data_IF_869108248993
#
_entry.id   IF_869108248993
#
_cell.length_a   1.000
_cell.length_b   1.000
_cell.length_c   1.000
_cell.angle_alpha   90.00
_cell.angle_beta   90.00
_cell.angle_gamma   90.00
#
_symmetry.space_group_name_H-M   'P 1'
#
loop_
_entity.id
_entity.type
_entity.pdbx_description
1 polymer ?
#
# COMPACT_ATOMS: atom_id res chain seq x y z
N UNK A 1 -4.60 -21.77 11.84
CA UNK A 1 -5.11 -22.40 10.85
C UNK A 1 -3.77 -22.49 9.98
N UNK A 2 -4.09 -23.85 9.67
CA UNK A 2 -2.77 -24.92 8.77
C UNK A 2 -2.66 -24.34 7.54
N UNK A 3 -1.55 -23.67 6.58
CA UNK A 3 -1.20 -23.73 5.55
C UNK A 3 -1.96 -24.60 4.59
N UNK A 4 -2.60 -24.40 3.44
CA UNK A 4 -2.91 -25.31 2.77
C UNK A 4 -1.75 -26.42 2.01
N UNK A 5 -1.69 -27.49 2.07
CA UNK A 5 -0.59 -27.85 1.65
C UNK A 5 -0.35 -28.06 0.21
N UNK A 6 0.93 -27.57 -0.43
CA UNK A 6 1.01 -27.63 -1.88
C UNK A 6 0.59 -28.66 -2.23
N UNK A 7 -0.11 -28.97 -3.40
CA UNK A 7 -0.49 -30.51 -4.17
C UNK A 7 0.73 -30.79 -4.93
N UNK A 8 2.01 -31.72 -4.28
CA UNK A 8 3.00 -32.07 -5.04
C UNK A 8 1.82 -32.76 -6.52
N UNK A 9 1.94 -32.47 -7.85
CA UNK A 9 2.13 -33.07 -9.00
C UNK A 9 2.63 -33.52 -9.63
N UNK A 10 3.22 -35.02 -9.93
CA UNK A 10 4.00 -35.93 -10.01
C UNK A 10 4.07 -35.52 -11.81
N UNK A 11 4.38 -34.70 -12.35
CA UNK A 11 4.35 -34.39 -13.74
C UNK A 11 3.15 -34.92 -14.49
N UNK A 12 2.18 -35.15 -13.84
CA UNK A 12 0.57 -35.54 -14.84
C UNK A 12 -0.27 -34.69 -13.85
N UNK A 13 -0.85 -33.80 -14.56
CA UNK A 13 -2.34 -32.75 -14.26
C UNK A 13 -3.32 -33.70 -13.74
N UNK A 14 -3.57 -34.10 -12.64
CA UNK A 14 -4.50 -34.52 -12.24
C UNK A 14 -5.83 -34.04 -12.82
N UNK A 15 -6.82 -34.53 -13.51
CA UNK A 15 -8.30 -33.78 -13.59
C UNK A 15 -9.06 -33.51 -12.38
N UNK A 16 -9.19 -32.38 -11.52
CA UNK A 16 -9.48 -31.98 -10.85
C UNK A 16 -11.52 -31.68 -10.67
N UNK A 17 -11.50 -31.91 -11.80
CA UNK A 17 -12.98 -31.48 -12.70
C UNK A 17 -13.10 -29.94 -12.42
N UNK A 18 -14.54 -29.13 -11.88
CA UNK A 18 -14.92 -28.08 -12.00
C UNK A 18 -14.47 -27.40 -10.26
N UNK A 19 -13.40 -28.06 -9.80
CA UNK A 19 -13.16 -28.01 -8.46
C UNK A 19 -11.80 -27.02 -7.92
N UNK A 20 -11.16 -26.72 -9.28
CA UNK A 20 -10.15 -25.85 -9.17
C UNK A 20 -10.03 -25.32 -10.82
N UNK A 21 -10.31 -24.27 -11.39
CA UNK A 21 -9.63 -23.62 -12.77
C UNK A 21 -8.08 -23.19 -12.59
N UNK A 22 -7.55 -23.01 -13.67
CA UNK A 22 -6.23 -22.65 -13.32
C UNK A 22 -6.23 -21.94 -14.85
N UNK A 23 -5.96 -21.26 -14.76
CA UNK A 23 -5.24 -19.90 -16.07
C UNK A 23 -4.55 -21.36 -16.76
N UNK A 24 -4.38 -21.51 -17.88
CA UNK A 24 -3.84 -21.72 -19.05
C UNK A 24 -2.33 -21.25 -19.11
N UNK A 25 -2.48 -19.64 -18.77
CA UNK A 25 -1.09 -18.67 -18.97
C UNK A 25 -2.44 -18.11 -18.34
N UNK A 26 -1.03 -16.94 -17.50
CA UNK A 26 -1.36 -16.06 -17.04
C UNK A 26 -0.57 -14.61 -17.87
N UNK A 27 -1.22 -13.50 -17.76
CA UNK A 27 -0.63 -12.22 -18.73
C UNK A 27 -0.29 -11.36 -17.49
N UNK A 28 0.10 -11.88 -16.95
CA UNK A 28 1.16 -11.39 -15.11
C UNK A 28 2.48 -11.54 -15.01
N UNK A 29 2.87 -11.12 -14.23
CA UNK A 29 4.53 -11.68 -13.82
C UNK A 29 3.87 -12.28 -12.18
N UNK A 30 4.35 -13.40 -12.50
CA UNK A 30 4.18 -13.71 -11.10
C UNK A 30 5.94 -14.33 -10.22
N UNK A 31 5.51 -13.24 -8.99
CA UNK A 31 6.59 -12.44 -7.86
C UNK A 31 7.21 -14.05 -7.59
N UNK A 32 8.81 -14.49 -7.45
CA UNK A 32 9.48 -15.34 -7.36
C UNK A 32 10.28 -15.13 -6.05
N UNK A 33 9.93 -15.86 -5.02
CA UNK A 33 10.85 -15.15 -3.68
C UNK A 33 12.46 -15.40 -4.22
N UNK A 34 13.33 -14.27 -4.14
CA UNK A 34 14.82 -14.35 -4.14
C UNK A 34 15.73 -15.03 -3.18
N UNK A 35 15.86 -16.00 -3.47
CA UNK A 35 17.08 -16.35 -2.76
C UNK A 35 18.69 -16.74 -2.92
N UNK A 36 19.17 -16.03 -4.20
CA UNK A 36 20.46 -16.15 -4.34
C UNK A 36 21.06 -15.01 -3.10
N UNK A 37 22.09 -14.83 -3.84
CA UNK A 37 23.49 -14.17 -2.70
C UNK A 37 23.83 -12.89 -3.45
N UNK A 38 24.01 -12.64 -4.55
CA UNK A 38 23.70 -11.69 -5.36
C UNK A 38 23.10 -10.46 -5.93
N UNK A 39 23.08 -9.27 -5.18
CA UNK A 39 22.42 -8.36 -5.49
C UNK A 39 21.83 -7.51 -6.82
N UNK A 40 22.57 -8.23 -7.79
CA UNK A 40 22.55 -8.00 -9.30
C UNK A 40 21.41 -8.98 -10.20
N UNK A 41 21.37 -9.73 -8.65
CA UNK A 41 20.48 -10.76 -10.02
C UNK A 41 18.74 -10.54 -9.12
N UNK A 42 19.19 -9.77 -8.08
CA UNK A 42 17.89 -8.82 -7.65
C UNK A 42 17.14 -8.08 -8.44
N UNK A 43 18.26 -6.93 -8.49
CA UNK A 43 18.13 -6.29 -9.35
C UNK A 43 17.64 -6.37 -10.79
N UNK A 44 17.60 -6.84 -11.70
CA UNK A 44 17.36 -7.95 -12.59
C UNK A 44 15.68 -8.35 -12.65
N UNK A 45 15.72 -9.02 -11.64
CA UNK A 45 14.34 -9.39 -11.26
C UNK A 45 13.82 -8.24 -10.94
N UNK A 46 13.77 -7.47 -10.22
CA UNK A 46 12.95 -5.92 -10.13
C UNK A 46 12.47 -5.79 -11.64
N UNK A 47 13.56 -5.54 -12.47
CA UNK A 47 13.30 -4.93 -13.93
C UNK A 47 12.33 -5.67 -14.44
N UNK A 48 11.98 -6.55 -14.67
CA UNK A 48 11.02 -7.38 -15.11
C UNK A 48 9.69 -6.70 -14.54
N UNK A 49 9.83 -6.81 -13.09
CA UNK A 49 8.18 -6.41 -12.69
C UNK A 49 7.86 -4.68 -13.06
N UNK A 50 8.99 -4.17 -13.27
CA UNK A 50 8.45 -2.27 -13.83
C UNK A 50 7.15 -2.65 -14.64
N UNK A 51 7.20 -3.59 -15.26
CA UNK A 51 5.64 -4.12 -16.19
C UNK A 51 5.13 -5.16 -15.57
N UNK A 52 4.00 -5.34 -14.89
CA UNK A 52 3.50 -6.06 -14.06
C UNK A 52 2.73 -7.30 -15.65
N UNK A 53 2.70 -7.02 -16.66
CA UNK A 53 2.02 -7.71 -17.45
C UNK A 53 3.58 -8.06 -19.05
N UNK A 54 3.26 -9.70 -18.84
CA UNK A 54 4.15 -10.34 -20.23
C UNK A 54 4.33 -9.74 -21.32
N UNK A 55 5.48 -10.13 -21.76
CA UNK A 55 5.86 -9.18 -23.32
C UNK A 55 4.74 -9.94 -24.57
N UNK A 56 3.45 -10.82 -23.98
CA UNK A 56 2.66 -11.00 -25.31
C UNK A 56 1.31 -11.01 -24.42
N UNK A 57 0.87 -9.86 -23.64
CA UNK A 57 -0.69 -9.79 -23.03
C UNK A 57 -1.61 -9.30 -23.93
N UNK A 58 -2.61 -9.98 -23.56
CA UNK A 58 -4.09 -9.67 -24.60
C UNK A 58 -4.75 -8.27 -23.59
N UNK A 59 -5.48 -7.05 -24.13
CA UNK A 59 -6.35 -6.76 -23.57
C UNK A 59 -7.36 -7.18 -22.57
N UNK A 60 -7.56 -8.37 -23.83
CA UNK A 60 -9.26 -8.76 -22.88
C UNK A 60 -9.23 -9.59 -21.83
N UNK A 61 -8.02 -10.79 -22.37
CA UNK A 61 -7.49 -11.67 -21.61
C UNK A 61 -6.74 -10.85 -20.45
N UNK A 62 -6.33 -10.33 -19.91
CA UNK A 62 -6.01 -9.31 -18.73
C UNK A 62 -7.06 -9.21 -17.67
N UNK A 63 -8.31 -8.29 -18.89
CA UNK A 63 -9.36 -8.14 -18.21
C UNK A 63 -10.23 -9.25 -17.64
N UNK A 64 -10.84 -10.44 -18.22
CA UNK A 64 -11.17 -11.61 -17.97
C UNK A 64 -10.39 -12.25 -16.59
N UNK A 65 -8.50 -12.12 -17.13
CA UNK A 65 -7.83 -12.83 -15.12
C UNK A 65 -7.88 -11.63 -14.40
N UNK A 66 -8.04 -10.56 -14.51
CA UNK A 66 -8.91 -9.75 -13.28
C UNK A 66 -9.85 -9.97 -12.94
N UNK A 67 -10.79 -9.82 -13.82
CA UNK A 67 -12.46 -10.42 -13.07
C UNK A 67 -12.51 -11.61 -11.95
N UNK A 68 -11.64 -12.64 -12.49
CA UNK A 68 -11.27 -14.09 -12.25
C UNK A 68 -10.69 -14.05 -10.81
N UNK A 69 -9.43 -13.35 -10.81
CA UNK A 69 -8.84 -12.96 -9.58
C UNK A 69 -9.28 -12.30 -8.73
N UNK A 70 -10.36 -11.55 -8.87
CA UNK A 70 -11.24 -10.55 -7.97
C UNK A 70 -12.29 -11.54 -7.41
N UNK A 71 -12.40 -12.76 -7.99
CA UNK A 71 -13.97 -13.35 -8.06
C UNK A 71 -15.25 -13.33 -8.47
N UNK A 72 -14.75 -12.03 -9.72
CA UNK A 72 -16.43 -11.76 -10.30
C UNK A 72 -16.75 -13.15 -11.09
N UNK A 73 -17.92 -13.65 -11.16
CA UNK A 73 -18.62 -13.99 -12.00
C UNK A 73 -18.51 -14.22 -13.21
N UNK A 74 -18.41 -15.60 -13.88
CA UNK A 74 -18.02 -15.62 -15.83
C UNK A 74 -19.49 -14.44 -16.42
N UNK A 75 -20.36 -14.69 -15.83
CA UNK A 75 -21.46 -13.66 -16.21
C UNK A 75 -21.29 -12.17 -16.10
N UNK A 76 -20.48 -11.66 -15.52
CA UNK A 76 -20.50 -10.31 -15.81
C UNK A 76 -19.74 -9.79 -16.40
N UNK A 77 -20.64 -8.60 -16.76
CA UNK A 77 -20.76 -7.54 -17.86
C UNK A 77 -20.13 -6.56 -17.95
N UNK A 78 -18.88 -6.59 -18.72
CA UNK A 78 -17.82 -4.88 -19.36
C UNK A 78 -18.51 -3.94 -20.10
N UNK A 79 -18.59 -2.85 -19.38
CA UNK A 79 -19.40 -1.62 -20.15
C UNK A 79 -18.65 -0.26 -19.74
N UNK A 80 -18.33 0.78 -20.55
CA UNK A 80 -17.69 1.53 -20.58
C UNK A 80 -18.66 2.76 -19.72
N UNK A 81 -17.62 3.82 -18.93
CA UNK A 81 -17.98 4.92 -18.03
C UNK A 81 -19.04 5.69 -18.51
N UNK A 82 -18.54 5.89 -19.59
CA UNK A 82 -19.84 6.91 -20.35
C UNK A 82 -21.42 7.12 -20.51
N UNK A 83 -21.74 5.67 -19.79
CA UNK A 83 -22.82 5.56 -19.74
C UNK A 83 -23.20 4.97 -18.15
N UNK A 84 -21.80 5.23 -17.05
CA UNK A 84 -21.77 5.17 -16.33
C UNK A 84 -23.38 5.64 -15.09
N UNK A 85 -23.99 6.59 -15.55
CA UNK A 85 -24.92 7.46 -14.78
C UNK A 85 -26.42 6.42 -14.93
N UNK A 86 -26.37 5.88 -16.08
CA UNK A 86 -27.49 5.34 -17.03
C UNK A 86 -27.66 3.76 -16.53
N UNK A 87 -26.50 3.47 -16.78
CA UNK A 87 -26.43 1.47 -16.48
C UNK A 87 -26.75 1.31 -14.86
N UNK A 88 -26.03 2.41 -13.73
CA UNK A 88 -26.96 2.71 -12.23
C UNK A 88 -27.91 2.99 -11.88
N UNK A 89 -28.51 3.80 -12.86
CA UNK A 89 -29.64 3.81 -12.81
C UNK A 89 -30.86 2.86 -13.20
N UNK A 90 -30.45 1.98 -14.58
CA UNK A 90 -30.94 0.61 -14.72
C UNK A 90 -30.78 -0.68 -14.25
N UNK A 91 -29.71 -0.41 -13.02
CA UNK A 91 -29.68 -1.77 -12.26
C UNK A 91 -30.40 -1.39 -11.11
N UNK A 92 -30.50 -0.13 -10.56
CA UNK A 92 -31.56 0.05 -9.70
C UNK A 92 -32.60 -0.05 -9.88
N UNK A 93 -33.60 0.52 -11.34
CA UNK A 93 -34.59 -0.20 -11.36
C UNK A 93 -35.00 -1.29 -11.13
N UNK A 94 -33.77 -2.41 -12.36
CA UNK A 94 -33.85 -3.51 -11.51
C UNK A 94 -33.76 -4.43 -10.78
N UNK A 95 -32.84 -4.49 -9.85
CA UNK A 95 -32.67 -4.97 -8.42
C UNK A 95 -32.99 -4.12 -7.30
N UNK A 96 -33.40 -3.10 -7.06
CA UNK A 96 -33.89 -2.15 -5.98
C UNK A 96 -32.56 -1.30 -5.40
N UNK A 97 -31.47 -2.05 -5.26
CA UNK A 97 -30.29 -1.65 -4.63
C UNK A 97 -28.75 -2.14 -5.69
N UNK A 98 -28.05 -1.01 -5.62
CA UNK A 98 -26.45 -1.67 -6.28
C UNK A 98 -25.27 -1.20 -5.36
N UNK A 99 -24.43 -2.34 -4.85
CA UNK A 99 -22.50 -1.53 -4.75
C UNK A 99 -21.95 -1.10 -5.68
N UNK A 100 -20.98 0.13 -5.56
CA UNK A 100 -20.37 0.49 -6.35
C UNK A 100 -19.19 0.79 -5.31
N UNK A 101 -18.25 0.21 -5.93
CA UNK A 101 -16.79 0.35 -5.39
C UNK A 101 -15.94 0.80 -6.70
N UNK A 102 -15.02 1.89 -6.01
CA UNK A 102 -13.79 1.98 -6.79
C UNK A 102 -13.11 1.26 -6.93
N UNK A 103 -12.77 0.82 -8.31
CA UNK A 103 -11.20 0.04 -8.43
C UNK A 103 -9.91 0.60 -8.00
N UNK A 104 -9.80 0.18 -7.13
CA UNK A 104 -8.44 0.57 -5.98
C UNK A 104 -7.36 0.08 -6.90
N UNK A 105 -7.11 -1.18 -7.51
CA UNK A 105 -5.73 -1.93 -8.06
C UNK A 105 -4.94 -1.04 -8.34
N UNK A 106 -3.60 -1.00 -8.13
CA UNK A 106 -2.91 0.15 -8.59
C UNK A 106 -2.04 0.37 -10.23
N UNK A 107 -2.42 -0.83 -10.43
CA UNK A 107 -2.25 -0.55 -12.78
C UNK A 107 -3.69 0.13 -12.94
N UNK A 108 -4.88 0.36 -12.32
CA UNK A 108 -6.11 0.97 -12.55
C UNK A 108 -6.29 2.28 -12.32
N UNK A 109 -5.44 2.74 -11.11
CA UNK A 109 -5.65 3.96 -10.03
C UNK A 109 -4.63 4.80 -10.47
N UNK A 110 -4.65 5.75 -11.03
CA UNK A 110 -3.84 6.45 -10.95
C UNK A 110 -3.37 7.50 -10.16
N UNK A 111 -4.43 7.86 -8.81
CA UNK A 111 -4.14 8.37 -7.83
C UNK A 111 -3.16 7.53 -6.92
N UNK A 112 -3.96 6.27 -6.79
CA UNK A 112 -3.37 4.95 -5.67
C UNK A 112 -1.61 4.89 -6.32
N UNK A 113 -1.45 4.73 -7.60
CA UNK A 113 -0.17 4.93 -8.13
C UNK A 113 0.82 5.64 -7.46
N UNK A 114 0.53 7.30 -7.61
CA UNK A 114 0.82 8.30 -6.71
C UNK A 114 1.22 8.04 -5.55
N UNK A 115 0.03 7.51 -4.90
CA UNK A 115 0.55 7.21 -3.34
C UNK A 115 1.69 6.28 -2.78
N UNK A 116 1.64 5.05 -4.03
CA UNK A 116 2.31 3.97 -4.17
C UNK A 116 3.67 4.83 -3.96
N UNK A 117 4.00 5.31 -4.70
CA UNK A 117 5.00 6.13 -5.67
C UNK A 117 5.63 6.52 -4.17
N UNK A 118 4.82 7.67 -3.55
CA UNK A 118 5.34 8.42 -2.18
C UNK A 118 5.46 7.25 -1.36
N UNK A 119 4.88 6.30 -0.92
CA UNK A 119 4.99 5.14 0.20
C UNK A 119 6.47 4.90 0.16
N UNK A 120 6.76 4.56 -1.39
CA UNK A 120 7.85 3.95 -1.81
C UNK A 120 9.77 4.40 -1.15
N UNK A 121 8.85 6.29 -1.84
CA UNK A 121 10.02 7.09 -1.66
C UNK A 121 10.02 7.55 -0.09
N UNK A 122 8.99 7.12 0.90
CA UNK A 122 9.11 7.55 2.46
C UNK A 122 9.79 6.44 2.78
N UNK A 123 9.85 4.99 2.44
CA UNK A 123 10.52 3.61 2.43
C UNK A 123 11.66 4.14 2.23
N UNK A 124 11.89 4.31 1.01
CA UNK A 124 14.05 4.70 0.82
C UNK A 124 14.59 5.21 2.09
N UNK A 125 13.66 6.90 2.15
CA UNK A 125 14.18 7.63 3.10
C UNK A 125 14.35 7.42 4.39
N UNK A 126 13.37 6.65 5.20
CA UNK A 126 13.20 5.86 6.43
C UNK A 126 14.47 4.51 6.62
N UNK A 127 14.61 3.96 5.35
CA UNK A 127 15.83 2.94 5.18
C UNK A 127 17.29 3.44 5.51
N UNK A 128 17.25 4.88 5.02
CA UNK A 128 18.75 5.92 5.26
C UNK A 128 18.90 6.71 6.45
N UNK A 129 17.91 6.48 7.13
CA UNK A 129 17.76 7.20 8.84
C UNK A 129 18.20 6.01 9.76
N UNK A 130 19.49 6.07 9.94
CA UNK A 130 20.53 4.54 10.58
C UNK A 130 20.43 5.05 12.39
N UNK A 131 19.78 4.30 13.24
CA UNK A 131 20.27 3.84 14.70
C UNK A 131 21.89 4.39 14.49
N UNK A 132 21.85 5.47 15.56
CA UNK A 132 23.34 6.18 15.82
C UNK A 132 24.02 5.25 17.02
N UNK A 133 23.55 4.23 17.40
CA UNK A 133 23.96 3.09 18.58
C UNK A 133 24.65 1.80 17.48
N UNK A 134 23.40 0.97 16.70
CA UNK A 134 23.62 0.04 16.15
C UNK A 134 24.14 0.14 15.05
N UNK A 135 23.44 1.10 14.54
CA UNK A 135 23.16 1.27 12.82
C UNK A 135 21.97 1.08 12.04
N UNK A 136 21.27 0.53 12.33
CA UNK A 136 19.63 -0.16 12.24
C UNK A 136 19.08 0.74 11.54
N UNK A 137 18.59 0.61 9.94
CA UNK A 137 18.20 1.38 9.50
C UNK A 137 16.52 1.55 9.83
N UNK A 138 15.59 2.38 9.71
CA UNK A 138 14.58 2.98 10.28
C UNK A 138 14.57 3.66 11.69
N UNK A 139 15.39 4.32 12.15
CA UNK A 139 15.26 5.33 13.63
C UNK A 139 14.76 6.50 13.03
N UNK A 140 13.47 6.09 12.92
CA UNK A 140 12.31 7.58 12.67
C UNK A 140 11.45 7.73 14.38
N UNK A 141 11.17 8.53 14.03
CA UNK A 141 9.74 9.05 15.07
C UNK A 141 8.92 8.25 15.39
N UNK A 142 8.65 7.68 16.88
CA UNK A 142 7.61 6.77 16.78
C UNK A 142 6.77 7.66 17.67
N UNK A 143 6.93 8.83 18.30
CA UNK A 143 6.21 9.42 19.51
C UNK A 143 6.66 11.14 19.27
N UNK A 144 5.28 11.77 19.03
CA UNK A 144 5.43 13.25 18.75
C UNK A 144 4.50 13.19 20.30
N UNK A 145 5.29 14.22 21.33
CA UNK A 145 5.07 14.55 22.44
C UNK A 145 4.44 16.15 22.55
N UNK A 146 3.40 16.62 22.86
CA UNK A 146 2.33 17.52 22.95
C UNK A 146 3.23 18.75 23.90
N UNK A 147 2.95 19.97 24.11
CA UNK A 147 3.42 20.69 24.84
C UNK A 147 4.10 21.84 24.50
N UNK A 148 4.25 22.37 23.55
CA UNK A 148 4.57 23.35 22.67
C UNK A 148 4.49 25.10 23.34
N UNK A 149 5.23 25.54 24.07
CA UNK A 149 4.17 26.61 24.90
C UNK A 149 3.58 28.28 24.20
N UNK A 150 2.71 28.20 24.64
CA UNK A 150 2.03 29.70 24.51
C UNK A 150 2.38 30.56 24.10
N UNK A 151 2.72 31.37 23.03
CA UNK A 151 3.24 32.61 22.68
C UNK A 151 2.85 33.66 23.90
N UNK A 152 1.71 34.01 24.28
CA UNK A 152 0.68 35.33 25.37
C UNK A 152 1.10 34.08 26.18
N UNK A 153 0.03 33.15 26.82
CA UNK A 153 0.07 33.05 28.27
C UNK A 153 1.20 32.03 28.60
N UNK A 154 2.12 31.49 27.98
CA UNK A 154 3.29 30.40 28.48
C UNK A 154 2.76 28.65 28.67
N UNK A 155 0.90 28.97 28.77
CA UNK A 155 0.96 27.22 29.50
C UNK A 155 1.41 26.99 28.02
N UNK A 156 1.19 25.03 28.39
CA UNK A 156 1.47 23.91 27.26
C UNK A 156 0.16 24.00 26.66
N UNK A 157 0.62 23.73 25.00
CA UNK A 157 -0.77 23.55 24.17
C UNK A 157 -0.60 22.31 23.57
N UNK A 158 -1.60 21.51 22.65
CA UNK A 158 -1.93 20.76 21.93
C UNK A 158 -0.88 20.54 20.60
N UNK A 159 0.09 21.26 20.94
CA UNK A 159 0.94 21.15 19.92
C UNK A 159 2.27 20.67 19.73
N UNK A 160 2.72 20.21 19.07
CA UNK A 160 4.11 19.21 19.29
C UNK A 160 5.46 19.90 19.71
N UNK A 161 5.58 19.64 20.82
CA UNK A 161 6.15 20.15 21.48
C UNK A 161 7.95 19.21 21.13
N UNK A 162 7.94 17.61 20.82
CA UNK A 162 8.96 17.05 21.40
C UNK A 162 8.58 15.74 19.88
N UNK A 163 9.73 15.81 19.45
CA UNK A 163 9.93 13.92 19.08
C UNK A 163 10.34 13.01 19.79
N UNK A 164 10.35 12.09 19.73
CA UNK A 164 10.88 10.77 20.53
C UNK A 164 11.15 9.72 19.02
N UNK A 165 12.40 9.88 18.50
CA UNK A 165 12.86 8.48 17.85
C UNK A 165 12.83 7.52 18.43
N UNK A 166 13.28 6.25 17.90
CA UNK A 166 13.54 5.06 18.73
C UNK A 166 14.02 4.00 17.59
N UNK A 167 15.03 3.07 17.83
CA UNK A 167 15.74 2.10 17.34
C UNK A 167 14.64 0.71 17.16
N UNK A 168 13.75 -0.19 16.58
CA UNK A 168 13.57 -1.18 16.10
C UNK A 168 14.34 -2.49 17.13
N UNK A 169 15.44 -2.52 16.90
CA UNK A 169 16.76 -3.20 17.21
C UNK A 169 17.06 -3.23 18.51
N UNK A 170 17.91 -1.94 19.19
CA UNK A 170 18.47 -2.09 19.87
C UNK A 170 17.74 -1.12 20.81
N UNK A 171 16.38 -0.67 20.82
CA UNK A 171 15.52 0.25 21.27
C UNK A 171 15.98 1.47 22.43
N UNK A 172 17.30 2.10 21.82
CA UNK A 172 17.79 3.13 21.85
C UNK A 172 16.78 4.37 21.36
N UNK A 173 16.39 5.02 22.27
CA UNK A 173 15.79 6.39 22.11
C UNK A 173 16.54 7.59 21.97
N UNK A 174 16.08 8.71 21.24
CA UNK A 174 16.47 9.92 21.06
C UNK A 174 15.51 10.90 20.88
N UNK A 175 15.33 12.09 21.44
CA UNK A 175 14.99 12.53 22.02
C UNK A 175 14.75 14.22 21.50
N UNK A 176 14.28 14.69 20.36
CA UNK A 176 14.83 16.24 20.13
C UNK A 176 13.52 17.73 20.69
N UNK A 177 13.67 18.15 21.12
CA UNK A 177 13.13 19.43 21.69
C UNK A 177 13.02 20.52 19.98
N UNK A 178 11.77 20.90 19.60
CA UNK A 178 11.63 22.10 18.84
C UNK A 178 11.94 21.34 17.55
N UNK A 179 11.42 20.45 16.91
CA UNK A 179 11.96 19.54 15.66
C UNK A 179 11.70 20.07 14.85
N UNK A 180 10.87 21.36 14.22
CA UNK A 180 10.15 21.86 13.55
C UNK A 180 10.91 23.64 14.00
N UNK A 181 11.60 23.47 14.62
CA UNK A 181 12.42 24.92 14.72
C UNK A 181 11.45 26.26 15.71
N UNK A 182 9.99 25.35 15.47
CA UNK A 182 9.03 26.20 16.05
C UNK A 182 9.66 26.39 17.84
N UNK A 183 9.44 27.16 18.95
CA UNK A 183 9.93 27.27 20.19
C UNK A 183 8.07 27.59 20.93
N UNK A 184 7.57 28.05 20.29
CA UNK A 184 6.49 29.00 20.90
C UNK A 184 4.94 28.37 19.62
N UNK A 185 4.17 28.32 20.60
CA UNK A 185 2.43 28.04 19.87
C UNK A 185 1.96 29.41 19.54
N UNK A 186 1.32 29.57 18.25
CA UNK A 186 0.19 30.94 18.46
C UNK A 186 -0.60 30.70 19.60
N UNK A 187 -1.53 31.95 20.32
CA UNK A 187 -2.15 31.66 20.90
C UNK A 187 -3.73 31.10 20.29
N UNK A 188 -3.76 31.58 18.82
CA UNK A 188 -5.05 30.77 18.24
C UNK A 188 -5.21 29.46 18.54
N UNK A 189 -4.15 28.35 19.08
CA UNK A 189 -4.17 26.74 19.09
C UNK A 189 -4.14 27.10 20.53
N UNK A 190 -3.97 28.19 21.40
CA UNK A 190 -4.13 27.57 23.24
C UNK A 190 -5.40 27.56 23.33
N UNK A 191 -6.01 26.34 24.06
CA UNK A 191 -7.35 26.38 24.73
C UNK A 191 -8.00 27.71 25.95
N UNK A 192 -6.53 27.99 26.42
CA UNK A 192 -7.14 29.01 27.22
C UNK A 192 -7.15 30.86 26.50
N UNK A 193 -6.00 30.95 25.56
CA UNK A 193 -6.24 32.17 24.96
C UNK A 193 -6.97 32.04 23.64
N UNK A 194 -7.74 31.15 23.56
CA UNK A 194 -8.44 30.81 22.02
C UNK A 194 -9.33 29.63 22.37
N UNK A 195 -10.38 29.96 23.54
CA UNK A 195 -11.36 28.72 23.65
C UNK A 195 -12.50 28.23 22.61
#
# INVERSE_FOLDING_TARGET
MSRPKKLELDGKTPDLGFKVYKLDKSNFHFWQDYNGEEPQELDQQLEVFQTPLQSEWDPKAVITEIMLLEGFPLDSSLTKAAQFKVIVAELLERHGSAWLETDMRAHVNPARMAVIEQAAHNLVKKFHQRCPQCRWPGFDVVRRLPGLPCASCGLPTALTHQWVYRCTQCHYERQVLYPEGIKVADPGHCELCNP
#
